data_IF_627297852963
#
_entry.id   IF_627297852963
#
_cell.length_a   1.000
_cell.length_b   1.000
_cell.length_c   1.000
_cell.angle_alpha   90.00
_cell.angle_beta   90.00
_cell.angle_gamma   90.00
#
_symmetry.space_group_name_H-M   'P 1'
#
loop_
_entity.id
_entity.type
_entity.pdbx_description
1 polymer ?
#
# COMPACT_ATOMS: atom_id res chain seq x y z
N UNK A 1 24.96 44.29 33.26
CA UNK A 1 24.42 46.00 33.25
C UNK A 1 26.23 46.60 32.90
N UNK A 2 25.64 47.71 31.28
CA UNK A 2 26.42 48.26 30.90
C UNK A 2 26.31 49.23 30.32
N UNK A 3 27.09 50.75 29.63
CA UNK A 3 26.40 51.55 30.14
C UNK A 3 26.22 51.93 28.64
N UNK A 4 25.03 52.45 27.89
CA UNK A 4 24.87 53.93 27.37
C UNK A 4 25.61 54.76 26.40
N UNK A 5 25.76 55.73 25.93
CA UNK A 5 24.67 56.24 25.42
C UNK A 5 23.89 55.91 23.75
N UNK A 6 23.39 56.29 22.90
CA UNK A 6 21.85 57.43 22.86
C UNK A 6 22.81 59.45 22.65
N UNK A 7 22.40 59.91 21.42
CA UNK A 7 20.87 59.72 21.27
C UNK A 7 20.88 59.93 19.39
N UNK A 8 20.48 60.64 18.61
CA UNK A 8 19.33 62.04 18.86
C UNK A 8 17.88 62.11 17.97
N UNK A 9 17.40 62.91 17.72
CA UNK A 9 16.13 63.40 16.50
C UNK A 9 16.96 64.11 15.51
N UNK A 10 15.82 64.09 14.57
CA UNK A 10 14.40 64.08 13.93
C UNK A 10 13.66 64.96 12.92
N UNK A 11 12.81 64.38 12.13
CA UNK A 11 12.49 65.30 11.61
C UNK A 11 10.72 64.94 10.71
N UNK A 12 10.29 65.38 10.35
CA UNK A 12 8.95 65.17 9.97
C UNK A 12 8.24 66.21 8.80
N UNK A 13 7.48 65.87 7.97
CA UNK A 13 6.70 66.44 6.45
C UNK A 13 8.10 67.36 5.95
N UNK A 14 7.95 68.29 4.59
CA UNK A 14 6.48 68.92 3.92
C UNK A 14 6.57 68.54 2.42
N UNK A 15 5.28 68.37 1.79
CA UNK A 15 4.90 67.81 0.57
C UNK A 15 4.70 69.25 -0.57
N UNK A 16 4.65 68.52 -1.83
CA UNK A 16 3.83 69.96 -2.83
C UNK A 16 5.00 70.25 -3.89
N UNK A 17 5.02 69.26 -5.08
CA UNK A 17 4.99 70.38 -7.00
C UNK A 17 4.99 69.09 -7.10
N UNK A 18 4.12 68.84 -9.00
CA UNK A 18 3.24 69.01 -9.31
C UNK A 18 2.52 68.04 -10.03
N UNK A 19 1.17 68.15 -10.20
CA UNK A 19 0.38 69.11 -10.40
C UNK A 19 -0.89 69.56 -11.61
N UNK A 20 -1.66 68.32 -11.63
CA UNK A 20 -2.64 68.23 -13.48
C UNK A 20 -4.11 68.07 -12.55
N UNK A 21 -4.96 68.46 -13.20
CA UNK A 21 -6.64 67.82 -12.52
C UNK A 21 -7.14 66.74 -13.21
N UNK A 22 -8.67 66.63 -12.07
CA UNK A 22 -8.59 65.16 -12.36
C UNK A 22 -10.64 65.58 -13.34
N UNK A 23 -10.65 65.77 -13.94
CA UNK A 23 -12.24 65.94 -14.61
C UNK A 23 -12.53 65.31 -16.00
N UNK A 24 -13.71 64.69 -16.24
CA UNK A 24 -13.93 64.27 -17.49
C UNK A 24 -13.36 63.48 -18.34
N UNK A 25 -13.52 62.56 -18.69
CA UNK A 25 -13.92 62.44 -20.08
C UNK A 25 -14.75 60.49 -20.11
N UNK A 26 -16.10 60.51 -20.54
CA UNK A 26 -16.64 59.33 -20.75
C UNK A 26 -16.96 59.15 -22.01
N UNK A 27 -15.92 57.93 -22.83
CA UNK A 27 -16.96 56.97 -24.19
C UNK A 27 -15.94 55.49 -23.67
N UNK A 28 -16.89 54.77 -24.13
CA UNK A 28 -16.69 54.01 -25.36
C UNK A 28 -15.44 52.97 -25.20
N UNK A 29 -15.04 52.12 -24.25
CA UNK A 29 -14.61 50.31 -24.97
C UNK A 29 -15.20 49.15 -24.73
N UNK A 30 -16.41 48.22 -25.09
CA UNK A 30 -16.87 47.21 -25.44
C UNK A 30 -16.20 46.36 -24.22
N UNK A 31 -17.15 45.80 -23.05
CA UNK A 31 -17.33 44.60 -22.50
C UNK A 31 -17.30 43.03 -23.27
N UNK A 32 -15.84 42.32 -22.96
CA UNK A 32 -16.21 41.16 -23.70
C UNK A 32 -17.36 40.17 -23.59
N UNK A 33 -17.98 39.44 -24.35
CA UNK A 33 -18.89 38.62 -24.79
C UNK A 33 -18.75 37.72 -23.68
N UNK A 34 -19.90 36.93 -23.18
CA UNK A 34 -19.69 35.33 -22.06
C UNK A 34 -20.05 34.58 -23.02
N UNK A 35 -18.59 34.14 -23.60
CA UNK A 35 -18.67 32.69 -24.42
C UNK A 35 -20.02 31.55 -23.89
N UNK A 36 -21.15 31.36 -24.70
CA UNK A 36 -22.00 30.12 -24.36
C UNK A 36 -20.72 29.30 -25.06
N UNK A 37 -20.63 28.17 -23.72
CA UNK A 37 -20.58 26.40 -24.36
C UNK A 37 -21.78 25.87 -24.05
N UNK A 38 -21.70 25.42 -25.50
CA UNK A 38 -23.68 24.33 -25.53
C UNK A 38 -23.38 23.56 -24.42
N UNK A 39 -24.82 23.52 -23.99
CA UNK A 39 -25.00 22.44 -23.25
C UNK A 39 -25.18 20.74 -24.06
N UNK A 40 -23.79 20.36 -23.76
CA UNK A 40 -23.36 18.70 -24.25
C UNK A 40 -24.65 17.72 -23.33
N UNK A 41 -25.18 16.94 -24.06
CA UNK A 41 -25.86 15.84 -23.61
C UNK A 41 -25.34 15.25 -22.10
N UNK A 42 -26.38 14.18 -21.58
CA UNK A 42 -25.74 13.36 -20.52
C UNK A 42 -24.63 12.26 -21.29
N UNK A 43 -23.49 12.11 -21.08
CA UNK A 43 -23.01 11.25 -21.24
C UNK A 43 -23.27 9.64 -20.81
N UNK A 44 -23.89 8.92 -21.46
CA UNK A 44 -24.02 7.82 -20.92
C UNK A 44 -22.72 6.73 -19.47
N UNK A 45 -23.71 6.09 -18.47
CA UNK A 45 -23.02 5.83 -17.46
C UNK A 45 -22.30 4.53 -17.84
N UNK A 46 -20.79 4.90 -18.29
CA UNK A 46 -19.96 3.30 -18.52
C UNK A 46 -20.03 2.31 -17.16
N UNK A 47 -20.81 1.43 -17.08
CA UNK A 47 -20.82 0.27 -16.33
C UNK A 47 -19.90 -0.58 -16.63
N UNK A 48 -18.83 -1.21 -16.03
CA UNK A 48 -18.14 -2.00 -16.79
C UNK A 48 -19.00 -3.58 -16.65
N UNK A 49 -18.66 -4.78 -17.46
CA UNK A 49 -18.97 -5.93 -17.57
C UNK A 49 -19.24 -6.89 -16.10
N UNK A 50 -18.53 -6.74 -14.96
CA UNK A 50 -19.08 -6.65 -14.02
C UNK A 50 -19.94 -6.31 -12.49
N UNK A 51 -20.17 -4.87 -13.28
CA UNK A 51 -21.74 -4.34 -13.15
C UNK A 51 -20.41 -3.59 -11.40
N UNK A 52 -19.23 -3.20 -11.34
CA UNK A 52 -18.58 -2.94 -10.44
C UNK A 52 -18.65 -0.82 -10.83
N UNK A 53 -18.58 0.13 -9.44
CA UNK A 53 -18.91 1.61 -9.81
C UNK A 53 -17.52 1.82 -9.77
N UNK A 54 -16.82 1.75 -10.86
CA UNK A 54 -15.46 2.92 -11.04
C UNK A 54 -15.70 4.12 -10.24
N UNK A 55 -14.73 4.72 -9.68
CA UNK A 55 -14.81 6.06 -8.94
C UNK A 55 -13.34 6.06 -9.56
N UNK A 56 -13.60 7.46 -10.75
CA UNK A 56 -12.16 7.80 -11.59
C UNK A 56 -11.53 8.08 -10.63
N UNK A 57 -9.78 8.17 -10.53
CA UNK A 57 -9.06 8.99 -9.77
C UNK A 57 -9.18 10.11 -9.71
N UNK A 58 -9.18 11.20 -8.60
CA UNK A 58 -9.95 12.71 -9.02
C UNK A 58 -8.58 13.32 -10.14
N UNK A 59 -9.29 13.44 -11.07
CA UNK A 59 -8.87 14.39 -11.94
C UNK A 59 -9.19 15.60 -11.51
N UNK A 60 -7.22 16.47 -10.65
CA UNK A 60 -7.54 17.50 -10.50
C UNK A 60 -7.87 18.70 -11.51
N UNK A 61 -8.90 19.18 -11.16
CA UNK A 61 -8.85 20.82 -11.76
C UNK A 61 -8.67 21.67 -10.15
N UNK A 62 -8.01 22.96 -10.57
CA UNK A 62 -7.68 23.78 -9.14
C UNK A 62 -9.01 24.79 -9.07
N UNK A 63 -10.08 23.91 -8.34
CA UNK A 63 -11.08 24.41 -7.86
C UNK A 63 -11.30 23.95 -6.41
N UNK A 64 -12.16 25.09 -5.65
CA UNK A 64 -11.80 25.10 -3.84
C UNK A 64 -11.99 23.98 -3.56
N UNK A 65 -11.27 23.91 -2.02
CA UNK A 65 -11.49 22.67 -1.76
C UNK A 65 -13.12 22.58 -1.45
N UNK A 66 -13.51 21.37 -1.45
CA UNK A 66 -15.15 21.21 -1.26
C UNK A 66 -14.95 21.23 0.44
N UNK A 67 -16.12 22.28 0.77
CA UNK A 67 -16.56 22.09 2.15
C UNK A 67 -17.26 21.15 2.59
N UNK A 68 -16.78 19.95 3.46
CA UNK A 68 -16.92 18.87 4.01
C UNK A 68 -18.66 18.99 4.45
N UNK A 69 -19.44 18.52 4.27
CA UNK A 69 -20.73 18.20 4.79
C UNK A 69 -20.67 17.72 6.41
N UNK A 70 -21.51 18.49 7.11
CA UNK A 70 -21.35 18.53 8.61
C UNK A 70 -21.42 17.11 9.11
N UNK A 71 -21.68 15.44 8.61
CA UNK A 71 -21.57 14.26 8.93
C UNK A 71 -20.12 14.14 8.32
N UNK A 72 -19.39 14.89 7.66
CA UNK A 72 -18.39 13.71 7.26
C UNK A 72 -17.29 14.89 8.05
N UNK A 73 -17.21 16.11 8.98
CA UNK A 73 -16.22 16.74 9.70
C UNK A 73 -15.47 15.68 10.71
N UNK A 74 -16.49 14.96 11.26
CA UNK A 74 -15.54 14.39 12.47
C UNK A 74 -15.16 12.49 12.16
N UNK A 75 -14.93 12.40 10.91
CA UNK A 75 -14.63 11.28 10.57
C UNK A 75 -12.43 11.69 10.44
N UNK A 76 -12.41 9.99 11.22
CA UNK A 76 -10.85 10.03 11.33
C UNK A 76 -10.20 9.96 10.47
N UNK A 77 -10.92 9.44 9.28
CA UNK A 77 -10.12 9.87 7.40
C UNK A 77 -10.38 11.12 6.94
N UNK A 78 -11.17 11.82 7.26
CA UNK A 78 -11.39 13.31 7.10
C UNK A 78 -10.33 14.21 6.30
N UNK A 79 -10.06 14.65 5.15
CA UNK A 79 -8.95 15.02 4.92
C UNK A 79 -8.64 16.21 5.88
N UNK A 80 -9.03 16.91 6.26
CA UNK A 80 -8.75 18.13 7.47
C UNK A 80 -8.20 17.59 8.78
N UNK A 81 -8.58 16.24 9.17
CA UNK A 81 -8.00 15.79 10.28
C UNK A 81 -6.72 14.54 10.06
N UNK A 82 -6.73 14.53 9.14
CA UNK A 82 -5.01 14.07 8.30
C UNK A 82 -4.20 14.78 8.30
N UNK A 83 -4.56 16.40 7.54
CA UNK A 83 -3.91 17.05 8.11
C UNK A 83 -3.09 17.98 8.69
N UNK A 84 -3.74 17.42 10.09
CA UNK A 84 -3.07 18.11 11.59
C UNK A 84 -2.06 16.93 11.55
N UNK A 85 -1.65 15.60 10.85
CA UNK A 85 -0.48 15.06 11.20
C UNK A 85 0.71 15.24 9.93
N UNK A 86 0.59 16.63 9.02
CA UNK A 86 1.19 17.26 8.32
C UNK A 86 2.50 16.89 8.47
N UNK A 87 2.50 18.23 9.70
CA UNK A 87 3.96 18.30 10.57
C UNK A 87 4.72 16.89 10.54
N UNK A 88 4.33 15.58 11.51
CA UNK A 88 4.94 14.92 11.61
C UNK A 88 5.09 13.49 10.52
N UNK A 89 4.56 13.29 9.37
CA UNK A 89 4.78 12.29 8.21
C UNK A 89 5.63 13.63 7.03
N UNK A 90 5.57 14.68 7.21
CA UNK A 90 6.15 15.45 6.19
C UNK A 90 7.60 14.98 5.72
N UNK A 91 8.91 15.16 7.76
CA UNK A 91 9.72 14.13 7.46
C UNK A 91 10.35 13.31 7.13
N UNK A 92 9.30 12.17 7.06
CA UNK A 92 8.93 10.56 6.61
C UNK A 92 9.25 10.61 5.03
N UNK A 93 8.41 11.42 4.48
CA UNK A 93 8.12 11.25 3.06
C UNK A 93 9.45 10.83 2.10
N UNK A 94 10.56 11.84 2.01
CA UNK A 94 11.48 11.08 1.33
C UNK A 94 11.87 9.73 1.85
N UNK A 95 11.81 9.15 2.49
CA UNK A 95 11.77 7.64 2.94
C UNK A 95 10.86 6.57 2.83
N UNK A 96 9.67 7.46 2.34
CA UNK A 96 8.53 6.44 1.24
C UNK A 96 8.35 6.30 0.00
N UNK A 97 8.02 5.13 -0.25
CA UNK A 97 7.80 4.96 -1.72
C UNK A 97 6.88 4.06 -1.84
N UNK A 98 5.73 4.54 -2.91
CA UNK A 98 5.12 3.94 -3.75
C UNK A 98 5.64 2.59 -5.00
N UNK A 99 5.59 1.14 -4.63
CA UNK A 99 5.65 0.08 -5.27
C UNK A 99 4.11 0.35 -6.27
N UNK A 100 4.70 -0.19 -7.70
CA UNK A 100 3.53 -0.46 -8.44
C UNK A 100 3.74 -0.88 -9.71
N UNK A 101 2.54 -1.84 -10.33
CA UNK A 101 2.71 -2.37 -11.27
C UNK A 101 2.01 -1.64 -12.51
N UNK A 102 2.47 -1.19 -13.57
CA UNK A 102 1.87 -0.68 -14.94
C UNK A 102 1.39 0.99 -14.48
N UNK A 103 1.73 1.14 -13.03
CA UNK A 103 1.25 2.96 -12.65
C UNK A 103 -0.32 2.13 -11.48
N UNK A 104 -0.18 1.27 -11.23
CA UNK A 104 -1.21 1.00 -10.29
C UNK A 104 -0.38 0.39 -9.03
N UNK A 105 -0.73 1.30 -8.02
CA UNK A 105 0.21 0.92 -6.36
C UNK A 105 -0.46 -0.56 -6.18
N UNK A 106 0.38 -1.14 -6.09
CA UNK A 106 0.12 -2.53 -5.32
C UNK A 106 0.62 -2.59 -3.34
N UNK A 107 1.61 -1.62 -3.38
CA UNK A 107 2.10 -1.63 -2.18
C UNK A 107 2.84 -0.22 -1.75
N UNK A 108 2.46 0.66 -0.46
CA UNK A 108 3.61 1.34 -0.15
C UNK A 108 5.56 0.27 0.46
N UNK A 109 6.44 1.10 0.76
CA UNK A 109 7.52 0.86 0.28
C UNK A 109 8.08 1.71 1.31
N UNK A 110 9.26 1.23 2.04
CA UNK A 110 9.82 2.02 3.04
C UNK A 110 11.74 1.84 2.46
N UNK A 111 12.58 3.18 2.57
CA UNK A 111 13.76 3.12 1.90
C UNK A 111 14.59 2.84 3.51
N UNK A 112 15.41 1.70 3.52
CA UNK A 112 16.44 1.23 4.95
C UNK A 112 17.42 1.43 4.71
N UNK A 113 18.23 1.48 3.36
CA UNK A 113 19.43 2.51 3.51
C UNK A 113 19.47 3.34 2.34
N UNK A 114 20.68 4.37 2.26
CA UNK A 114 20.89 4.96 1.32
C UNK A 114 21.38 4.55 -0.50
N UNK A 115 21.27 3.61 -0.12
CA UNK A 115 21.89 3.03 -1.53
C UNK A 115 20.99 1.60 -2.08
N UNK A 116 20.17 2.06 -2.66
CA UNK A 116 18.60 1.53 -3.20
C UNK A 116 17.76 0.65 -2.21
N UNK A 117 17.89 0.17 -1.39
CA UNK A 117 17.65 -1.01 -0.69
C UNK A 117 16.35 -0.47 -0.25
N UNK A 118 14.56 -1.07 -0.21
CA UNK A 118 13.83 -0.70 -0.13
C UNK A 118 13.01 -1.66 0.49
N UNK A 119 12.25 -1.56 1.79
CA UNK A 119 11.44 -2.99 2.29
C UNK A 119 9.93 -2.55 1.67
N UNK A 120 9.31 -4.01 1.67
CA UNK A 120 7.61 -3.83 1.85
C UNK A 120 7.21 -4.92 1.86
N UNK A 121 5.82 -5.19 1.88
CA UNK A 121 5.10 -6.22 2.00
C UNK A 121 4.89 -7.44 0.83
N UNK A 122 5.91 -8.67 1.53
CA UNK A 122 6.03 -9.44 0.33
C UNK A 122 4.93 -10.09 -0.55
N UNK A 123 3.61 -10.62 0.12
CA UNK A 123 2.25 -10.69 -0.34
C UNK A 123 1.33 -10.02 -1.37
N UNK A 124 1.59 -8.43 -1.35
CA UNK A 124 0.64 -8.05 -2.32
C UNK A 124 2.27 -8.06 -3.32
N UNK A 125 3.23 -8.30 -3.54
CA UNK A 125 4.21 -8.51 -4.68
C UNK A 125 3.78 -9.54 -6.08
N UNK A 126 3.91 -9.17 -7.07
CA UNK A 126 2.73 -10.04 -8.48
C UNK A 126 3.75 -11.69 -8.38
N UNK A 127 3.52 -12.80 -8.56
CA UNK A 127 3.53 -13.63 -8.93
C UNK A 127 3.58 -14.02 -10.37
N UNK A 128 4.79 -14.62 -10.77
CA UNK A 128 5.31 -14.80 -11.93
C UNK A 128 6.04 -16.18 -12.18
N UNK A 129 5.64 -17.49 -12.77
CA UNK A 129 6.11 -18.35 -13.17
C UNK A 129 6.81 -18.96 -11.75
N UNK A 130 6.25 -18.32 -10.64
CA UNK A 130 6.88 -18.83 -9.50
C UNK A 130 7.96 -18.02 -8.74
N UNK A 131 8.20 -16.86 -9.34
CA UNK A 131 8.87 -15.75 -8.67
C UNK A 131 8.54 -14.54 -8.88
N UNK A 132 8.66 -13.14 -8.26
CA UNK A 132 8.64 -12.20 -8.90
C UNK A 132 8.79 -11.48 -9.96
N UNK A 133 8.38 -11.20 -10.97
CA UNK A 133 8.10 -10.73 -12.23
C UNK A 133 9.25 -8.91 -12.23
N UNK A 134 10.43 -8.11 -11.48
CA UNK A 134 11.28 -7.93 -11.65
C UNK A 134 10.97 -6.64 -12.99
N UNK A 135 10.49 -7.14 -14.12
CA UNK A 135 10.59 -6.33 -15.53
C UNK A 135 8.87 -5.18 -15.24
N UNK A 136 8.33 -5.43 -13.91
CA UNK A 136 7.26 -4.28 -14.37
C UNK A 136 6.90 -4.00 -12.49
N UNK A 137 8.05 -3.99 -12.48
CA UNK A 137 7.84 -3.48 -10.58
C UNK A 137 8.42 -2.02 -10.53
N UNK A 138 7.68 -0.69 -10.37
CA UNK A 138 8.25 0.36 -10.57
C UNK A 138 8.08 1.10 -8.70
N UNK A 139 9.60 1.72 -7.92
CA UNK A 139 8.78 2.14 -7.25
C UNK A 139 9.10 4.02 -7.57
N UNK A 140 7.99 4.36 -7.18
CA UNK A 140 8.04 5.96 -7.35
C UNK A 140 8.49 6.72 -5.63
N UNK A 141 9.57 7.60 -5.61
CA UNK A 141 9.76 7.97 -4.38
C UNK A 141 9.36 9.72 -4.54
N UNK A 142 9.24 10.27 -3.46
CA UNK A 142 8.37 11.27 -2.98
C UNK A 142 8.88 12.37 -3.78
N UNK A 143 10.24 12.65 -3.78
CA UNK A 143 10.80 13.63 -4.95
C UNK A 143 10.47 13.71 -6.51
N UNK A 144 9.38 12.70 -7.37
CA UNK A 144 8.58 12.34 -8.24
C UNK A 144 9.77 11.52 -9.18
N UNK A 145 11.05 11.00 -8.81
CA UNK A 145 11.49 10.25 -9.64
C UNK A 145 10.62 8.31 -9.55
N UNK A 146 10.94 7.99 -10.74
CA UNK A 146 10.63 6.54 -10.86
C UNK A 146 11.38 5.52 -11.26
N UNK A 147 11.85 4.92 -10.34
CA UNK A 147 12.70 3.52 -10.93
C UNK A 147 12.27 1.88 -11.06
N UNK A 148 12.90 1.57 -11.50
CA UNK A 148 12.96 0.07 -11.74
C UNK A 148 13.11 -0.55 -10.68
N UNK A 149 12.20 -1.57 -9.79
CA UNK A 149 13.09 -1.96 -9.01
C UNK A 149 12.86 -3.68 -9.06
N UNK A 150 13.68 -4.65 -8.62
CA UNK A 150 13.85 -5.92 -8.60
C UNK A 150 13.69 -6.71 -7.06
N UNK A 151 13.25 -7.54 -7.10
CA UNK A 151 13.12 -8.08 -5.78
C UNK A 151 14.38 -9.19 -5.24
N UNK A 152 15.55 -8.38 -4.52
CA UNK A 152 16.48 -9.38 -4.01
C UNK A 152 16.60 -10.28 -3.16
N UNK A 153 15.57 -10.43 -2.20
CA UNK A 153 15.16 -11.05 -1.07
C UNK A 153 14.01 -11.33 -0.74
N UNK A 154 13.67 -12.42 0.26
CA UNK A 154 11.78 -11.79 0.96
C UNK A 154 12.12 -12.93 2.15
N UNK A 155 11.66 -12.35 3.47
CA UNK A 155 10.85 -13.38 4.33
C UNK A 155 10.03 -13.49 4.38
N UNK A 156 9.57 -15.09 4.45
CA UNK A 156 8.02 -15.72 4.57
C UNK A 156 7.90 -15.61 6.08
N UNK A 157 8.67 -15.94 6.69
CA UNK A 157 8.26 -15.50 8.22
C UNK A 157 7.41 -14.27 8.85
N UNK A 158 7.95 -12.86 8.58
CA UNK A 158 7.29 -11.88 8.69
C UNK A 158 6.50 -10.68 7.61
N UNK A 159 6.39 -11.81 6.35
CA UNK A 159 5.84 -11.33 5.07
C UNK A 159 6.54 -10.05 4.37
N UNK A 160 8.04 -9.74 4.09
CA UNK A 160 8.56 -9.00 3.92
C UNK A 160 9.12 -9.20 3.07
N UNK A 161 9.86 -8.09 1.68
CA UNK A 161 10.37 -8.07 0.80
C UNK A 161 11.50 -7.17 0.67
N UNK A 162 12.75 -7.49 0.39
CA UNK A 162 13.64 -6.62 -0.12
C UNK A 162 14.26 -6.30 -1.23
N UNK A 163 13.52 -5.00 -2.21
CA UNK A 163 13.47 -4.48 -3.00
C UNK A 163 15.01 -3.91 -3.26
N UNK A 164 15.51 -4.30 -4.44
CA UNK A 164 16.56 -3.28 -4.89
C UNK A 164 15.95 -2.03 -5.97
N UNK A 165 16.81 -0.50 -6.01
CA UNK A 165 16.56 0.00 -7.07
C UNK A 165 17.86 0.67 -7.61
N UNK A 166 18.41 0.78 -8.67
CA UNK A 166 19.15 1.68 -8.86
C UNK A 166 19.25 3.14 -8.61
N UNK A 167 19.36 3.62 -7.39
CA UNK A 167 19.84 4.83 -6.56
C UNK A 167 20.59 4.90 -5.81
N UNK A 168 20.84 6.10 -5.19
CA UNK A 168 22.23 6.14 -4.74
C UNK A 168 21.81 7.94 -3.42
N UNK A 169 22.35 7.79 -2.35
CA UNK A 169 21.53 9.21 -1.76
C UNK A 169 20.27 9.06 -1.59
N UNK A 170 19.82 8.03 -0.95
CA UNK A 170 18.13 8.10 -0.85
C UNK A 170 18.21 8.17 1.08
N UNK A 171 17.29 8.52 1.46
CA UNK A 171 17.04 9.10 2.89
C UNK A 171 16.51 7.94 3.51
N UNK A 172 17.28 6.89 4.46
CA UNK A 172 16.57 5.78 4.82
C UNK A 172 16.05 6.64 6.06
N UNK A 173 14.94 5.56 6.46
CA UNK A 173 14.12 6.02 7.55
C UNK A 173 14.59 5.98 9.25
N UNK A 174 14.54 7.05 9.99
CA UNK A 174 14.99 7.41 11.30
C UNK A 174 14.08 6.23 11.56
N UNK A 175 14.61 5.29 12.42
CA UNK A 175 14.06 4.13 13.29
C UNK A 175 13.56 4.61 14.94
N UNK A 176 12.88 4.61 15.11
CA UNK A 176 12.48 4.45 16.72
C UNK A 176 13.34 3.61 17.79
N UNK A 177 13.66 4.46 18.89
CA UNK A 177 14.37 3.39 19.81
C UNK A 177 13.81 2.59 20.71
N UNK A 178 12.30 3.05 21.26
CA UNK A 178 11.43 2.03 21.77
C UNK A 178 10.05 1.94 20.84
N UNK A 179 9.64 1.06 21.52
CA UNK A 179 7.75 0.94 20.60
C UNK A 179 6.91 1.50 22.04
N UNK A 180 6.05 2.86 21.31
CA UNK A 180 5.27 3.42 22.19
C UNK A 180 4.32 3.21 22.77
N UNK A 181 4.02 3.71 24.29
CA UNK A 181 2.99 2.93 24.97
C UNK A 181 1.53 2.79 24.50
N UNK A 182 0.50 2.09 25.18
CA UNK A 182 -0.88 1.83 24.62
C UNK A 182 -1.25 3.02 24.69
N UNK A 183 -2.26 3.46 23.43
CA UNK A 183 -3.11 4.88 23.52
C UNK A 183 -2.32 5.94 22.53
N UNK A 184 -0.84 5.85 22.89
CA UNK A 184 -0.10 6.06 21.29
C UNK A 184 -0.63 6.80 20.36
N UNK A 185 -1.10 8.06 19.81
CA UNK A 185 -0.99 8.08 18.51
C UNK A 185 -0.45 7.73 17.19
N UNK A 186 -0.37 7.29 16.11
CA UNK A 186 0.48 6.59 15.00
C UNK A 186 -0.39 7.06 13.49
N UNK A 187 0.69 7.20 12.94
CA UNK A 187 0.35 7.68 11.37
C UNK A 187 1.15 7.05 10.45
N UNK A 188 0.67 6.84 9.32
CA UNK A 188 1.14 6.11 7.95
C UNK A 188 1.08 6.88 6.76
N UNK A 189 2.76 7.42 6.64
CA UNK A 189 3.12 8.40 5.76
C UNK A 189 2.36 7.56 4.23
N UNK A 190 2.19 8.45 2.97
CA UNK A 190 2.28 7.85 2.05
C UNK A 190 3.09 9.34 1.40
N UNK A 191 3.16 9.25 -0.23
CA UNK A 191 4.04 9.85 -0.97
C UNK A 191 3.43 11.57 -1.22
N UNK A 192 2.55 11.82 -0.16
CA UNK A 192 1.51 13.04 0.38
C UNK A 192 1.84 13.65 1.31
N UNK A 193 1.93 14.95 1.80
CA UNK A 193 1.84 15.49 3.11
C UNK A 193 0.73 15.49 4.27
N UNK A 194 0.09 14.87 3.24
CA UNK A 194 -1.54 14.03 4.26
C UNK A 194 -1.17 12.38 4.01
N UNK A 195 -1.02 12.09 5.45
CA UNK A 195 -0.66 10.62 5.78
C UNK A 195 -1.57 9.97 4.99
N UNK A 196 -1.64 8.37 4.37
CA UNK A 196 -2.29 7.12 4.03
C UNK A 196 -3.52 7.03 5.24
N UNK A 197 -2.64 6.70 5.87
CA UNK A 197 -4.23 6.35 7.83
C UNK A 197 -3.55 7.33 9.20
N UNK A 198 -3.67 7.82 9.53
CA UNK A 198 -3.79 7.72 11.47
C UNK A 198 -4.68 6.64 12.45
N UNK A 199 -4.21 6.63 13.47
CA UNK A 199 -4.32 5.78 14.14
C UNK A 199 -3.49 5.67 15.82
N UNK A 200 -4.44 4.65 16.73
CA UNK A 200 -3.86 4.53 17.61
C UNK A 200 -3.06 3.58 18.37
N UNK A 201 -2.06 2.87 18.86
CA UNK A 201 -1.27 1.52 19.21
C UNK A 201 -2.42 1.56 20.19
N UNK A 202 -3.00 0.32 19.88
CA UNK A 202 -4.25 -0.07 20.70
C UNK A 202 -4.06 -0.89 21.95
N UNK A 203 -2.71 -2.30 21.47
CA UNK A 203 -2.33 -3.15 22.42
C UNK A 203 -0.80 -2.87 22.12
N UNK A 204 0.00 -3.25 23.10
CA UNK A 204 1.54 -3.49 22.91
C UNK A 204 1.70 -5.33 22.25
N UNK A 205 2.90 -5.20 22.29
CA UNK A 205 3.49 -6.30 21.54
C UNK A 205 2.31 -7.78 21.22
N UNK A 206 2.00 -8.04 20.99
CA UNK A 206 0.80 -9.54 20.12
C UNK A 206 1.50 -10.95 19.23
N UNK A 207 1.30 -12.11 20.07
CA UNK A 207 1.72 -12.86 18.56
C UNK A 207 0.25 -13.28 17.97
N UNK A 208 0.50 -12.70 16.57
CA UNK A 208 -0.97 -13.23 15.55
C UNK A 208 -0.78 -14.82 15.69
N UNK A 209 -1.34 -15.47 16.19
CA UNK A 209 -1.78 -17.03 15.72
C UNK A 209 -1.68 -17.31 13.81
N UNK A 210 -1.37 -18.19 13.35
CA UNK A 210 -1.22 -18.75 11.72
C UNK A 210 -2.82 -19.29 11.87
N UNK A 211 -3.21 -18.90 10.67
CA UNK A 211 -5.02 -19.45 10.09
C UNK A 211 -4.08 -20.52 9.24
N UNK A 212 -5.17 -21.25 9.03
CA UNK A 212 -5.23 -22.40 7.68
C UNK A 212 -5.36 -21.48 6.51
N UNK A 213 -4.54 -21.41 5.54
CA UNK A 213 -4.58 -20.31 3.80
C UNK A 213 -5.64 -21.39 2.71
N UNK A 214 -5.89 -20.86 2.46
CA UNK A 214 -7.62 -21.42 1.97
C UNK A 214 -7.41 -20.28 0.70
N UNK A 215 -7.94 -21.14 0.11
CA UNK A 215 -8.02 -20.46 -1.78
C UNK A 215 -9.74 -20.21 -1.77
N UNK A 216 -10.40 -20.31 -0.85
CA UNK A 216 -12.26 -20.02 -0.52
C UNK A 216 -13.05 -20.20 -1.86
N UNK A 217 -12.81 -22.10 -1.94
CA UNK A 217 -13.72 -22.90 -2.80
C UNK A 217 -14.10 -24.35 -1.76
N UNK A 218 -15.21 -24.55 -2.38
CA UNK A 218 -15.45 -25.94 -1.59
C UNK A 218 -15.34 -26.90 -2.75
N UNK A 219 -14.34 -28.03 -2.49
CA UNK A 219 -14.48 -29.48 -2.93
C UNK A 219 -14.38 -30.75 -2.86
N UNK A 220 -15.66 -30.82 -3.91
CA UNK A 220 -15.81 -32.38 -3.70
C UNK A 220 -14.66 -33.24 -4.65
N UNK A 221 -15.02 -34.20 -4.82
CA UNK A 221 -14.04 -35.46 -5.63
C UNK A 221 -14.55 -36.11 -6.64
N UNK A 222 -13.73 -35.38 -7.88
CA UNK A 222 -13.49 -36.05 -9.24
C UNK A 222 -13.35 -37.44 -9.78
N UNK A 223 -13.46 -38.06 -10.78
CA UNK A 223 -12.68 -38.86 -11.53
C UNK A 223 -11.07 -39.05 -11.48
N UNK A 224 -10.91 -37.99 -11.78
CA UNK A 224 -9.31 -37.29 -12.48
C UNK A 224 -8.74 -36.36 -11.26
N UNK A 225 -9.51 -35.43 -10.20
CA UNK A 225 -9.16 -34.50 -9.60
C UNK A 225 -10.09 -34.19 -8.60
N UNK A 226 -9.80 -32.49 -8.19
CA UNK A 226 -10.79 -31.76 -7.04
C UNK A 226 -11.43 -31.08 -7.85
N UNK A 227 -12.97 -31.51 -7.68
CA UNK A 227 -13.92 -30.72 -8.00
C UNK A 227 -14.41 -29.50 -7.70
N UNK A 228 -13.98 -28.34 -7.78
CA UNK A 228 -15.21 -27.11 -7.73
C UNK A 228 -16.66 -27.18 -7.36
N UNK A 229 -17.58 -27.10 -6.35
CA UNK A 229 -18.59 -27.35 -5.72
C UNK A 229 -19.57 -25.58 -5.43
N UNK A 230 -18.24 -25.10 -5.14
CA UNK A 230 -18.59 -23.47 -4.51
C UNK A 230 -17.40 -22.60 -4.77
N UNK A 231 -17.74 -21.36 -5.21
CA UNK A 231 -16.62 -20.36 -5.05
C UNK A 231 -17.06 -19.52 -4.30
N UNK A 232 -16.48 -18.83 -3.31
CA UNK A 232 -16.51 -18.00 -2.01
C UNK A 232 -16.40 -16.36 -3.01
N UNK A 233 -17.79 -15.30 -2.71
CA UNK A 233 -17.70 -13.98 -3.78
C UNK A 233 -16.43 -13.39 -2.98
N UNK A 234 -15.84 -13.42 -2.54
CA UNK A 234 -14.57 -12.31 -1.86
C UNK A 234 -13.22 -13.34 -2.08
N UNK A 235 -12.86 -14.38 -2.45
CA UNK A 235 -11.90 -15.49 -2.73
C UNK A 235 -10.86 -15.15 -3.71
N UNK A 236 -9.06 -15.44 -3.60
CA UNK A 236 -8.74 -15.46 -4.44
C UNK A 236 -9.03 -16.23 -5.31
N UNK A 237 -9.95 -17.46 -5.37
CA UNK A 237 -10.84 -18.29 -6.32
C UNK A 237 -11.30 -17.37 -7.46
N UNK A 238 -12.25 -16.46 -6.64
CA UNK A 238 -13.44 -15.20 -7.67
C UNK A 238 -12.26 -14.72 -8.65
N UNK A 239 -11.26 -13.99 -7.66
CA UNK A 239 -10.42 -13.41 -8.57
C UNK A 239 -9.30 -13.91 -9.45
N UNK A 240 -9.16 -15.22 -9.54
CA UNK A 240 -8.65 -16.06 -10.47
C UNK A 240 -9.40 -16.55 -11.42
N UNK A 241 -11.14 -16.15 -11.70
CA UNK A 241 -11.81 -16.68 -12.32
C UNK A 241 -12.21 -18.21 -12.34
N UNK A 242 -12.02 -18.78 -11.45
CA UNK A 242 -12.71 -20.12 -11.20
C UNK A 242 -13.78 -20.11 -11.00
N UNK A 243 -14.79 -21.30 -11.31
CA UNK A 243 -15.85 -21.59 -11.11
C UNK A 243 -16.39 -23.20 -10.52
N UNK A 244 -17.95 -23.06 -9.87
CA UNK A 244 -18.28 -24.57 -10.48
C UNK A 244 -18.33 -25.43 -11.41
N UNK A 245 -18.12 -26.96 -11.09
CA UNK A 245 -17.91 -27.60 -12.11
C UNK A 245 -16.53 -27.26 -13.02
N UNK A 246 -15.17 -26.37 -12.20
CA UNK A 246 -13.78 -26.95 -12.82
C UNK A 246 -13.81 -27.93 -11.93
N UNK A 247 -12.35 -28.63 -12.70
CA UNK A 247 -11.72 -30.02 -12.02
C UNK A 247 -10.65 -29.72 -11.76
N UNK A 248 -9.94 -29.21 -10.29
CA UNK A 248 -8.47 -29.10 -10.14
C UNK A 248 -7.83 -30.56 -10.81
N UNK A 249 -6.74 -30.48 -11.33
CA UNK A 249 -6.02 -31.85 -12.19
C UNK A 249 -4.64 -31.45 -11.38
N UNK A 250 -3.66 -30.42 -11.41
CA UNK A 250 -2.70 -29.85 -10.85
C UNK A 250 -2.23 -28.63 -9.95
N UNK A 251 -1.68 -28.28 -9.38
CA UNK A 251 -1.41 -27.42 -8.17
C UNK A 251 0.27 -27.41 -8.85
N UNK A 252 0.85 -25.91 -8.63
CA UNK A 252 2.17 -25.75 -8.75
C UNK A 252 3.21 -27.03 -9.45
N UNK A 253 2.54 -27.27 -10.58
CA UNK A 253 3.04 -28.95 -11.19
C UNK A 253 2.75 -30.06 -10.75
N UNK A 254 2.24 -30.43 -9.26
CA UNK A 254 1.85 -31.76 -8.80
C UNK A 254 0.55 -31.91 -9.05
N UNK A 255 0.55 -33.24 -9.43
CA UNK A 255 -1.16 -33.56 -9.90
C UNK A 255 -2.21 -33.91 -8.38
N UNK A 256 -3.09 -33.25 -8.75
CA UNK A 256 -3.82 -33.22 -7.79
C UNK A 256 -5.24 -34.32 -8.82
N UNK A 257 -5.27 -35.38 -7.62
CA UNK A 257 -6.37 -36.27 -8.08
C UNK A 257 -7.53 -36.79 -7.02
N UNK A 258 -7.66 -35.83 -5.96
CA UNK A 258 -9.07 -35.83 -5.06
C UNK A 258 -8.79 -34.46 -4.36
N UNK A 259 -9.93 -33.70 -3.58
CA UNK A 259 -9.74 -32.98 -2.82
C UNK A 259 -9.32 -33.08 -1.61
N UNK A 260 -8.76 -34.43 -1.12
CA UNK A 260 -7.85 -34.40 0.18
C UNK A 260 -6.38 -34.25 -0.49
N UNK A 261 -5.75 -34.49 -1.15
CA UNK A 261 -4.22 -34.14 -2.06
C UNK A 261 -4.30 -32.57 -2.35
N UNK A 262 -5.53 -31.87 -2.52
CA UNK A 262 -5.47 -30.93 -2.61
C UNK A 262 -4.87 -29.53 -1.13
N UNK A 263 -6.00 -30.25 -0.48
CA UNK A 263 -6.02 -29.56 0.88
C UNK A 263 -4.50 -29.82 1.53
N UNK A 264 -4.30 -31.33 1.37
CA UNK A 264 -2.51 -31.84 2.03
C UNK A 264 -1.78 -30.77 1.08
N UNK A 265 -1.56 -30.57 0.26
CA UNK A 265 -0.83 -29.47 -0.85
C UNK A 265 -0.67 -27.59 -0.57
N UNK A 266 -1.73 -27.55 0.69
CA UNK A 266 -2.19 -25.88 0.66
C UNK A 266 -1.42 -25.85 2.33
N UNK A 267 -1.62 -27.16 2.75
CA UNK A 267 -1.31 -26.95 4.11
C UNK A 267 -0.49 -26.08 5.13
N UNK A 268 0.89 -26.69 4.22
CA UNK A 268 1.92 -25.41 4.69
C UNK A 268 2.18 -23.98 4.16
N UNK A 269 1.13 -23.83 3.06
CA UNK A 269 1.36 -22.73 2.72
C UNK A 269 0.97 -21.02 3.59
N UNK A 270 0.93 -19.94 2.92
CA UNK A 270 -0.19 -18.77 4.09
C UNK A 270 -0.96 -17.93 3.21
N UNK A 271 -2.02 -17.19 3.70
CA UNK A 271 -2.58 -16.28 3.32
C UNK A 271 -1.43 -15.36 1.76
N UNK A 272 -2.20 -15.03 0.72
CA UNK A 272 -1.11 -14.19 -0.10
C UNK A 272 -0.21 -15.26 -0.81
N UNK A 273 0.37 -16.36 -0.43
CA UNK A 273 0.72 -17.20 -1.41
C UNK A 273 0.33 -17.64 -2.78
N UNK A 274 0.84 -17.52 -3.48
CA UNK A 274 -0.22 -17.82 -5.33
C UNK A 274 0.39 -19.41 -5.72
N UNK A 275 -0.63 -19.72 -6.37
CA UNK A 275 -0.82 -21.32 -6.83
C UNK A 275 -1.31 -21.38 -7.82
N UNK A 276 -0.37 -21.86 -9.07
CA UNK A 276 -0.28 -22.39 -10.22
C UNK A 276 -1.49 -23.26 -10.21
N UNK A 277 -2.77 -23.48 -11.14
CA UNK A 277 -3.33 -24.29 -10.77
C UNK A 277 -3.71 -24.98 -12.20
N UNK A 278 -3.33 -25.78 -12.38
CA UNK A 278 -4.10 -26.51 -13.76
C UNK A 278 -5.32 -27.42 -13.59
N UNK A 279 -6.21 -26.52 -14.51
CA UNK A 279 -7.66 -27.01 -14.61
C UNK A 279 -8.68 -27.30 -15.73
N UNK A 280 -9.21 -28.30 -15.78
CA UNK A 280 -10.36 -29.36 -17.00
C UNK A 280 -11.61 -28.05 -16.44
N UNK A 281 -11.81 -27.01 -17.51
CA UNK A 281 -13.18 -26.36 -17.45
C UNK A 281 -13.97 -27.11 -18.95
N UNK A 282 -14.95 -28.30 -18.48
CA UNK A 282 -15.60 -28.76 -19.54
C UNK A 282 -14.88 -29.89 -19.86
N UNK A 283 -14.13 -29.23 -21.80
CA UNK A 283 -13.22 -30.19 -22.44
C UNK A 283 -11.87 -29.65 -22.44
N UNK A 284 -11.42 -28.18 -21.87
CA UNK A 284 -10.26 -27.40 -21.83
C UNK A 284 -9.46 -27.48 -20.75
N UNK A 285 -8.10 -27.84 -21.23
CA UNK A 285 -7.48 -27.39 -19.89
C UNK A 285 -6.77 -26.15 -19.69
N UNK A 286 -6.62 -25.25 -18.76
CA UNK A 286 -6.80 -23.80 -18.52
C UNK A 286 -5.78 -23.87 -16.92
N UNK A 287 -4.96 -22.81 -17.49
CA UNK A 287 -3.56 -22.62 -16.59
C UNK A 287 -4.15 -21.12 -15.60
N UNK A 288 -4.01 -20.87 -14.64
CA UNK A 288 -4.80 -20.08 -13.76
C UNK A 288 -3.89 -19.53 -12.41
N UNK A 289 -3.59 -18.64 -12.29
CA UNK A 289 -2.89 -18.34 -10.85
C UNK A 289 -3.81 -17.83 -10.05
N UNK A 290 -4.18 -18.31 -8.83
CA UNK A 290 -4.60 -17.71 -7.66
C UNK A 290 -4.06 -17.41 -6.90
N UNK A 291 -4.16 -17.00 -5.51
CA UNK A 291 -3.71 -16.39 -4.28
C UNK A 291 -4.71 -17.26 -3.42
N UNK A 292 -3.41 -17.80 -2.37
CA UNK A 292 -4.66 -18.11 -0.77
C UNK A 292 -4.62 -17.12 0.38
N UNK A 293 -5.34 -17.25 0.86
CA UNK A 293 -6.22 -16.21 1.94
C UNK A 293 -5.78 -17.01 3.36
N UNK A 294 -5.65 -16.07 4.14
CA UNK A 294 -5.91 -16.39 5.74
C UNK A 294 -7.07 -16.59 5.88
N UNK A 295 -7.79 -17.67 6.72
CA UNK A 295 -9.07 -18.14 7.17
C UNK A 295 -9.28 -17.52 8.27
N UNK A 296 -9.75 -16.17 8.35
CA UNK A 296 -10.03 -15.28 9.26
C UNK A 296 -11.68 -15.53 9.55
N UNK A 297 -12.73 -14.80 10.53
CA UNK A 297 -13.79 -14.90 11.09
C UNK A 297 -14.11 -13.63 10.33
N UNK A 298 -13.57 -12.82 9.89
CA UNK A 298 -14.04 -11.73 9.16
C UNK A 298 -13.77 -11.83 7.61
N UNK A 299 -13.86 -13.28 6.94
CA UNK A 299 -14.25 -13.61 5.77
C UNK A 299 -15.08 -14.42 5.55
N UNK A 300 -15.52 -15.14 6.81
CA UNK A 300 -17.22 -15.57 7.24
C UNK A 300 -18.16 -15.54 7.04
N UNK A 301 -18.52 -13.83 7.20
CA UNK A 301 -19.32 -13.05 7.42
C UNK A 301 -19.51 -12.08 6.05
N UNK A 302 -20.50 -12.49 5.58
CA UNK A 302 -20.49 -11.69 4.05
C UNK A 302 -20.59 -9.67 4.40
N UNK A 303 -21.74 -9.58 5.48
CA UNK A 303 -22.22 -8.18 6.30
C UNK A 303 -20.66 -7.84 6.82
N UNK A 304 -19.96 -8.60 7.44
CA UNK A 304 -18.61 -8.03 8.16
C UNK A 304 -17.86 -7.30 6.87
N UNK A 305 -18.06 -8.29 5.63
CA UNK A 305 -16.72 -7.91 4.87
C UNK A 305 -17.06 -6.86 4.40
N UNK A 306 -18.74 -6.33 3.84
CA UNK A 306 -19.15 -5.25 3.27
C UNK A 306 -19.03 -4.32 4.57
N UNK A 307 -18.40 -4.19 5.55
CA UNK A 307 -18.39 -3.11 7.08
C UNK A 307 -17.16 -3.01 6.80
N UNK A 308 -16.32 -3.84 6.76
CA UNK A 308 -14.80 -3.90 7.31
C UNK A 308 -14.05 -3.41 6.13
N UNK A 309 -14.59 -3.51 4.68
CA UNK A 309 -13.62 -3.07 3.36
C UNK A 309 -12.38 -4.24 3.22
N UNK A 310 -11.63 -3.53 2.47
CA UNK A 310 -10.44 -4.61 1.67
C UNK A 310 -9.81 -5.05 2.90
N UNK A 311 -9.36 -6.41 2.84
CA UNK A 311 -8.54 -7.27 4.12
C UNK A 311 -7.04 -7.61 3.80
N UNK A 312 -6.05 -7.73 4.06
CA UNK A 312 -4.80 -8.15 3.61
C UNK A 312 -5.08 -9.99 3.30
N UNK A 313 -4.30 -10.35 2.01
CA UNK A 313 -4.66 -11.46 1.81
C UNK A 313 -3.87 -12.51 2.87
N UNK A 314 -3.26 -11.54 3.26
CA UNK A 314 -1.79 -12.43 3.97
C UNK A 314 -1.81 -11.26 5.86
N UNK A 315 -2.53 -11.82 6.62
CA UNK A 315 -3.32 -11.25 7.77
C UNK A 315 -2.44 -11.85 9.18
N UNK A 316 -1.99 -12.98 9.31
CA UNK A 316 -1.63 -14.21 10.49
C UNK A 316 -0.25 -14.49 10.09
N UNK A 317 -0.27 -15.35 11.48
CA UNK A 317 1.04 -16.23 11.75
C UNK A 317 2.12 -14.97 12.07
N UNK A 318 2.15 -13.85 12.69
CA UNK A 318 3.50 -13.33 13.27
C UNK A 318 3.94 -13.27 14.30
N UNK A 319 4.92 -13.59 15.06
CA UNK A 319 5.46 -13.56 15.95
C UNK A 319 5.19 -12.40 17.10
N UNK A 320 5.57 -10.83 16.56
CA UNK A 320 5.18 -10.35 17.20
C UNK A 320 4.98 -8.78 16.48
N UNK A 321 3.59 -8.64 16.47
CA UNK A 321 2.98 -7.32 15.95
C UNK A 321 2.88 -6.12 17.22
N UNK A 322 3.01 -5.19 16.27
CA UNK A 322 2.20 -3.53 16.68
C UNK A 322 0.31 -3.48 16.62
N UNK A 323 -0.64 -3.91 17.45
CA UNK A 323 -1.76 -3.67 16.92
C UNK A 323 -2.30 -2.18 17.15
N UNK A 324 -2.61 -2.14 15.90
CA UNK A 324 -3.41 -0.64 15.86
C UNK A 324 -4.61 -0.35 15.08
N UNK A 325 -5.00 0.62 15.44
CA UNK A 325 -6.73 0.68 14.77
C UNK A 325 -6.87 1.66 13.46
N UNK A 326 -5.93 2.17 12.55
CA UNK A 326 -5.34 2.87 11.63
C UNK A 326 -6.20 2.17 10.46
N UNK A 327 -7.09 2.82 9.73
CA UNK A 327 -8.10 2.06 8.40
C UNK A 327 -6.71 1.94 7.45
N UNK A 328 -5.97 1.29 7.31
CA UNK A 328 -5.43 1.43 6.12
C UNK A 328 -5.91 -0.13 4.94
N UNK A 329 -5.97 0.18 3.39
CA UNK A 329 -5.42 -0.97 2.62
C UNK A 329 -5.25 -1.76 2.41
N UNK A 330 -5.21 -3.09 2.05
CA UNK A 330 -3.79 -3.85 1.72
C UNK A 330 -2.45 -3.03 0.57
N UNK A 331 -3.02 -2.69 -0.11
CA UNK A 331 -1.58 -1.72 -1.04
C UNK A 331 -1.67 -0.73 -0.44
N UNK A 332 -1.52 -0.21 1.06
CA UNK A 332 -1.21 0.57 1.85
C UNK A 332 -0.51 0.04 2.48
N UNK A 333 0.30 -1.49 3.10
CA UNK A 333 1.00 -1.96 3.49
C UNK A 333 2.58 -2.00 2.79
N UNK A 334 3.58 -2.42 3.63
CA UNK A 334 4.89 -2.26 3.16
C UNK A 334 5.49 -1.15 3.82
N UNK A 335 4.87 0.13 3.83
CA UNK A 335 4.79 1.74 4.43
C UNK A 335 5.38 1.81 5.85
N UNK A 336 6.18 2.55 5.91
CA UNK A 336 6.26 3.03 8.03
C UNK A 336 4.82 3.67 8.26
N UNK A 337 5.08 3.21 9.33
CA UNK A 337 4.47 3.63 10.62
C UNK A 337 4.99 4.60 11.61
N UNK A 338 4.50 5.89 11.99
CA UNK A 338 5.39 6.38 12.45
C UNK A 338 4.75 6.91 13.95
N UNK A 339 5.41 7.74 15.15
CA UNK A 339 5.07 8.18 16.36
C UNK A 339 5.13 9.60 16.04
N UNK A 340 4.23 10.14 17.26
CA UNK A 340 4.02 11.81 16.69
C UNK A 340 5.18 12.14 16.71
N UNK A 341 6.83 12.09 16.83
CA UNK A 341 8.01 12.58 16.51
C UNK A 341 8.23 12.18 15.47
N UNK A 342 8.12 11.66 14.82
CA UNK A 342 7.90 11.26 13.17
C UNK A 342 9.50 10.08 13.05
N UNK A 343 9.50 9.62 13.96
CA UNK A 343 10.33 8.03 14.15
C UNK A 343 9.66 7.24 13.99
N UNK A 344 9.91 6.07 12.86
CA UNK A 344 9.37 5.03 12.89
C UNK A 344 9.37 3.90 13.39
N UNK A 345 8.26 3.62 13.97
CA UNK A 345 8.29 2.32 15.21
C UNK A 345 7.84 1.16 14.57
N UNK A 346 7.46 0.81 13.12
CA UNK A 346 7.69 -0.14 12.90
C UNK A 346 7.28 -0.56 11.05
N UNK A 347 6.71 -1.41 10.54
CA UNK A 347 6.67 -1.17 9.25
C UNK A 347 4.88 -2.13 9.05
N UNK A 348 3.69 -1.53 8.52
CA UNK A 348 2.47 -1.83 8.42
C UNK A 348 2.97 -3.12 7.22
N UNK A 349 2.49 -4.43 8.24
CA UNK A 349 2.57 -5.62 7.40
C UNK A 349 1.06 -6.15 7.48
N UNK A 350 0.14 -5.57 7.79
CA UNK A 350 -1.51 -6.36 7.61
C UNK A 350 -2.39 -5.43 7.53
N UNK A 351 -3.96 -5.39 6.90
CA UNK A 351 -4.68 -4.89 7.65
C UNK A 351 -5.67 -6.55 7.61
N UNK A 352 -6.13 -6.16 9.08
CA UNK A 352 -6.45 -7.53 9.25
C UNK A 352 -7.73 -8.31 9.55
N UNK A 353 -8.82 -6.82 9.88
CA UNK A 353 -10.04 -6.36 9.83
C UNK A 353 -10.22 -5.35 10.10
N UNK A 354 -11.76 -4.94 10.50
CA UNK A 354 -12.70 -3.69 10.50
C UNK A 354 -12.18 -2.82 11.30
N UNK A 355 -11.67 -3.00 12.66
CA UNK A 355 -10.61 -2.13 13.56
C UNK A 355 -9.33 -2.82 13.85
N UNK A 356 -8.92 -3.62 13.15
CA UNK A 356 -7.44 -4.25 13.07
C UNK A 356 -6.33 -3.79 11.89
N UNK A 357 -5.10 -3.28 12.41
CA UNK A 357 -4.13 -3.41 11.38
C UNK A 357 -2.80 -3.99 12.53
N UNK A 358 -2.01 -4.56 11.66
CA UNK A 358 -0.73 -5.16 12.22
C UNK A 358 0.59 -4.26 11.60
N UNK A 359 2.07 -4.33 12.47
CA UNK A 359 2.83 -4.12 12.03
C UNK A 359 4.02 -4.39 12.70
N UNK A 360 4.74 -4.46 11.95
CA UNK A 360 5.89 -5.32 12.49
C UNK A 360 6.89 -4.47 13.30
N UNK A 361 7.49 -4.50 14.73
CA UNK A 361 8.23 -3.76 15.36
C UNK A 361 9.39 -3.29 14.78
N UNK A 362 9.81 -1.82 14.46
CA UNK A 362 11.36 -1.50 14.46
C UNK A 362 12.17 -2.69 15.13
N UNK A 363 12.76 -3.02 16.45
CA UNK A 363 13.85 -4.15 16.67
C UNK A 363 13.50 -4.97 15.83
N UNK A 364 12.24 -5.82 15.45
CA UNK A 364 12.19 -6.92 14.66
C UNK A 364 12.55 -6.25 12.85
N UNK A 365 12.17 -5.77 12.56
CA UNK A 365 12.30 -4.87 11.01
C UNK A 365 13.78 -4.79 11.04
N UNK A 366 14.68 -4.40 11.88
CA UNK A 366 15.77 -3.95 11.62
C UNK A 366 16.67 -5.51 11.59
N UNK A 367 16.54 -6.70 12.33
CA UNK A 367 17.05 -8.07 11.84
C UNK A 367 16.80 -8.64 10.77
N UNK A 368 15.35 -8.09 10.09
CA UNK A 368 14.88 -8.90 8.90
C UNK A 368 15.47 -8.11 7.73
N UNK A 369 15.52 -6.69 7.60
CA UNK A 369 16.78 -5.98 7.09
C UNK A 369 17.87 -6.37 7.27
N UNK A 370 18.74 -6.73 8.42
CA UNK A 370 19.67 -6.81 7.99
C UNK A 370 19.94 -8.35 7.30
N UNK A 371 19.06 -9.62 7.59
CA UNK A 371 19.08 -10.80 6.99
C UNK A 371 18.56 -10.92 5.40
N UNK A 372 17.70 -10.25 4.72
CA UNK A 372 17.77 -9.76 3.47
C UNK A 372 18.83 -9.29 2.77
N UNK A 373 19.29 -8.16 3.57
CA UNK A 373 20.34 -7.57 2.70
C UNK A 373 21.82 -8.83 3.00
N UNK A 374 21.77 -9.59 3.86
CA UNK A 374 22.77 -10.73 3.48
C UNK A 374 22.70 -11.85 2.57
N UNK A 375 21.12 -12.06 2.31
CA UNK A 375 20.58 -13.01 1.72
C UNK A 375 20.72 -12.29 0.23
N UNK A 376 20.55 -11.24 -0.52
CA UNK A 376 20.71 -10.33 -1.23
C UNK A 376 21.72 -10.12 -1.89
N UNK A 377 23.25 -9.82 -1.06
CA UNK A 377 24.28 -10.03 -1.30
C UNK A 377 24.90 -11.37 -2.03
N UNK A 378 24.29 -12.53 -0.76
CA UNK A 378 24.85 -13.74 -1.39
C UNK A 378 24.35 -13.91 -2.70
N UNK A 379 23.35 -14.07 -3.11
CA UNK A 379 22.71 -13.96 -4.98
C UNK A 379 23.35 -13.11 -5.69
N UNK A 380 23.80 -11.86 -5.35
CA UNK A 380 24.30 -10.91 -5.80
C UNK A 380 26.01 -11.63 -6.24
N UNK A 381 26.91 -12.42 -5.57
CA UNK A 381 28.25 -12.74 -5.63
C UNK A 381 28.22 -13.77 -6.87
N UNK A 382 29.16 -13.46 -7.64
CA UNK A 382 29.16 -14.28 -9.19
C UNK A 382 29.74 -15.64 -8.43
N UNK A 383 29.71 -17.00 -9.34
CA UNK A 383 29.88 -18.41 -8.54
C UNK A 383 31.70 -18.17 -9.17
N UNK A 384 32.19 -18.67 -8.00
CA UNK A 384 33.87 -18.41 -8.07
C UNK A 384 34.20 -19.50 -8.02
N UNK A 385 34.02 -20.15 -9.32
CA UNK A 385 34.05 -21.81 -9.79
C UNK A 385 34.25 -22.33 -10.97
N UNK A 386 33.63 -21.61 -11.71
CA UNK A 386 33.92 -21.17 -13.36
C UNK A 386 35.19 -20.53 -13.52
N UNK A 387 36.24 -20.92 -13.14
CA UNK A 387 37.75 -20.17 -13.15
C UNK A 387 38.90 -20.49 -13.11
N UNK A 388 38.94 -22.12 -13.46
CA UNK A 388 40.76 -22.36 -13.90
C UNK A 388 40.36 -23.99 -14.14
N UNK A 389 41.06 -24.30 -15.23
CA UNK A 389 41.32 -25.73 -15.52
C UNK A 389 42.34 -25.02 -16.40
N UNK A 390 43.81 -25.80 -16.61
CA UNK A 390 44.51 -25.55 -17.57
C UNK A 390 44.84 -26.90 -18.19
#
# INVERSE_FOLDING_TARGET
>A
MLNKTAHLLGAIAICSWVGVECGKFISERTAPKPIEIASERPSETLVDTTGRYVQDPPRRSSRRLAIPTPRDINKRGNSLMLQTFEPIVAPVLPSTVRVTIRGRQIALGTIVDKDGWILTKASELPAVGGQVGSQSLVCSLANGSDYRAEVAASDKENDLALLHVEASNLTPVAWAREIPGRGSWLATPDLYTTPAAIGVLSSGLQKVRRQNAVLGVKLGDGADGAVIEEVLPTSGAKEAGLKVADAIVALNGNPIRNSLAFRNQVTDLYGGDPLELEIVRGKRRLNLTARLMDLSEELLDETDMEVSGEVSHRSSGFESVILHDSVLRPNQCGGPLVDLNGNVVGINIARAGRVHSYALPAPAVRKVVESLKEQALLVSAPSAADGQIR
#
